data_IF_958148723999
#
_entry.id   IF_958148723999
#
_cell.length_a   1.000
_cell.length_b   1.000
_cell.length_c   1.000
_cell.angle_alpha   90.00
_cell.angle_beta   90.00
_cell.angle_gamma   90.00
#
_symmetry.space_group_name_H-M   'P 1'
#
loop_
_entity.id
_entity.type
_entity.pdbx_description
1 polymer ?
#
# COMPACT_ATOMS: atom_id res chain seq x y z
N UNK A 1 31.08 36.66 -6.91
CA UNK A 1 32.29 37.39 -5.52
C UNK A 1 33.08 37.11 -5.84
N UNK A 2 33.97 38.29 -5.97
CA UNK A 2 35.67 37.95 -5.91
C UNK A 2 36.06 37.62 -4.58
N UNK A 3 37.34 37.77 -4.91
CA UNK A 3 38.77 37.55 -5.71
C UNK A 3 39.74 36.46 -4.36
N UNK A 4 40.99 36.65 -5.08
CA UNK A 4 42.25 37.32 -4.72
C UNK A 4 43.45 35.98 -4.94
N UNK A 5 44.31 36.27 -6.06
CA UNK A 5 45.44 36.71 -5.67
C UNK A 5 46.51 36.06 -5.13
N UNK A 6 47.90 35.27 -5.58
CA UNK A 6 49.12 36.38 -6.10
C UNK A 6 50.15 35.72 -6.39
N UNK A 7 51.15 35.85 -7.54
CA UNK A 7 52.58 36.52 -6.98
C UNK A 7 52.94 35.11 -7.23
N UNK A 8 53.96 35.16 -7.95
CA UNK A 8 55.15 35.99 -9.02
C UNK A 8 56.63 35.65 -9.01
N UNK A 9 57.75 35.17 -9.87
CA UNK A 9 58.59 35.63 -9.42
C UNK A 9 59.36 35.32 -11.07
N UNK A 10 59.66 36.41 -11.99
CA UNK A 10 60.59 36.52 -12.90
C UNK A 10 62.16 36.85 -12.52
N UNK A 11 63.19 36.33 -13.34
CA UNK A 11 64.10 37.23 -13.55
C UNK A 11 65.52 36.44 -13.93
N UNK A 12 66.65 36.17 -15.41
CA UNK A 12 66.77 37.49 -16.21
C UNK A 12 68.38 37.05 -16.23
N UNK A 13 68.38 37.46 -17.90
CA UNK A 13 69.18 37.65 -18.85
C UNK A 13 70.47 37.67 -17.92
N UNK A 14 71.67 36.59 -18.73
CA UNK A 14 72.86 37.34 -19.47
C UNK A 14 73.23 36.57 -20.03
N UNK A 15 73.42 36.95 -21.83
CA UNK A 15 74.40 37.99 -22.34
C UNK A 15 75.71 37.12 -22.49
N UNK A 16 76.23 36.68 -23.66
CA UNK A 16 77.87 36.50 -23.88
C UNK A 16 78.71 37.09 -23.99
N UNK A 17 80.53 37.22 -23.80
CA UNK A 17 81.26 36.84 -24.59
C UNK A 17 82.37 36.67 -25.91
N UNK A 18 82.49 36.94 -26.98
CA UNK A 18 83.61 36.27 -27.90
C UNK A 18 84.51 37.86 -28.04
N UNK A 19 85.77 37.74 -28.59
CA UNK A 19 86.84 37.11 -28.77
C UNK A 19 88.00 37.29 -28.22
N UNK A 20 89.22 36.32 -28.69
CA UNK A 20 90.31 37.02 -29.09
C UNK A 20 91.54 36.36 -29.40
N UNK A 21 92.41 36.35 -29.97
CA UNK A 21 93.12 35.39 -31.16
C UNK A 21 94.79 35.10 -30.12
N UNK A 22 95.28 34.06 -30.71
CA UNK A 22 96.83 33.36 -30.20
C UNK A 22 98.07 34.48 -30.21
N UNK A 23 99.19 34.67 -29.56
CA UNK A 23 100.27 33.53 -29.62
C UNK A 23 100.16 32.33 -28.71
N UNK A 24 101.40 31.48 -28.68
CA UNK A 24 102.26 31.11 -29.64
C UNK A 24 103.48 30.48 -28.54
N UNK A 25 103.67 29.03 -28.82
CA UNK A 25 105.23 28.90 -28.84
C UNK A 25 105.51 28.02 -27.37
N UNK A 26 104.86 27.29 -26.34
CA UNK A 26 105.54 26.50 -25.28
C UNK A 26 104.58 25.22 -25.08
N UNK A 27 104.94 24.36 -26.73
CA UNK A 27 104.30 23.06 -26.83
C UNK A 27 105.54 21.86 -26.80
N UNK A 28 105.54 21.62 -25.30
CA UNK A 28 106.10 19.85 -24.96
C UNK A 28 106.40 20.12 -23.32
N UNK A 29 106.32 21.02 -23.05
CA UNK A 29 106.35 20.84 -21.57
C UNK A 29 105.24 20.82 -20.45
N UNK A 30 104.44 22.05 -21.29
CA UNK A 30 103.18 22.53 -20.88
C UNK A 30 101.56 21.46 -20.54
N UNK A 31 101.86 21.04 -21.89
CA UNK A 31 100.64 19.59 -22.50
C UNK A 31 100.52 18.91 -21.75
N UNK A 32 101.53 18.26 -20.90
CA UNK A 32 101.61 17.00 -19.51
C UNK A 32 101.30 18.08 -18.72
N UNK A 33 101.50 19.07 -18.41
CA UNK A 33 101.17 20.21 -17.09
C UNK A 33 99.29 20.39 -17.12
N UNK A 34 99.10 20.63 -18.29
CA UNK A 34 97.72 20.90 -18.35
C UNK A 34 96.46 19.50 -19.05
N UNK A 35 97.32 18.41 -19.05
CA UNK A 35 96.72 17.11 -18.87
C UNK A 35 96.37 17.02 -17.39
N UNK A 36 97.73 17.02 -16.58
CA UNK A 36 97.83 17.01 -15.53
C UNK A 36 96.63 17.55 -14.57
N UNK A 37 96.60 18.68 -15.03
CA UNK A 37 95.89 19.99 -14.02
C UNK A 37 93.95 19.50 -14.22
N UNK A 38 93.91 19.03 -15.75
CA UNK A 38 92.42 18.72 -16.02
C UNK A 38 92.35 17.11 -15.65
N UNK A 39 93.35 16.42 -15.49
CA UNK A 39 93.29 15.02 -14.60
C UNK A 39 92.96 15.40 -13.11
N UNK A 40 93.60 16.33 -12.54
CA UNK A 40 93.16 16.56 -11.30
C UNK A 40 91.48 16.73 -11.61
N UNK A 41 91.40 18.14 -12.14
CA UNK A 41 90.34 18.82 -11.72
C UNK A 41 89.08 17.59 -12.07
N UNK A 42 89.24 16.48 -13.22
CA UNK A 42 88.05 15.56 -13.07
C UNK A 42 88.09 14.35 -12.03
N UNK A 43 89.60 14.20 -11.36
CA UNK A 43 89.25 13.27 -10.34
C UNK A 43 88.45 14.02 -9.44
N UNK A 44 89.02 15.39 -8.79
CA UNK A 44 87.58 16.14 -8.13
C UNK A 44 86.84 16.11 -8.28
N UNK A 45 86.35 16.15 -9.40
CA UNK A 45 84.87 16.09 -10.15
C UNK A 45 84.19 15.06 -9.68
N UNK A 46 84.54 13.53 -9.96
CA UNK A 46 84.52 12.19 -9.92
C UNK A 46 84.16 12.29 -8.29
N UNK A 47 85.17 12.67 -7.86
CA UNK A 47 85.50 12.70 -6.14
C UNK A 47 84.29 13.31 -5.70
N UNK A 48 83.13 14.45 -6.05
CA UNK A 48 82.34 15.47 -5.43
C UNK A 48 81.39 14.52 -6.20
N UNK A 49 81.09 14.15 -7.14
CA UNK A 49 80.00 13.33 -7.60
C UNK A 49 80.27 12.11 -6.68
N UNK A 50 80.73 10.91 -6.64
CA UNK A 50 80.98 9.81 -5.60
C UNK A 50 80.61 10.76 -4.22
N UNK A 51 80.71 11.22 -3.81
CA UNK A 51 80.19 11.88 -2.33
C UNK A 51 78.80 12.10 -2.19
N UNK A 52 78.31 12.94 -3.76
CA UNK A 52 76.49 12.99 -4.03
C UNK A 52 75.46 11.82 -4.06
N UNK A 53 76.30 10.78 -5.01
CA UNK A 53 76.18 9.50 -5.22
C UNK A 53 75.71 8.68 -3.60
N UNK A 54 76.58 8.75 -2.95
CA UNK A 54 76.61 8.09 -1.95
C UNK A 54 75.62 8.81 -0.46
N UNK A 55 75.47 9.92 -0.63
CA UNK A 55 74.54 10.89 0.39
C UNK A 55 72.95 10.68 -0.29
N UNK A 56 72.88 10.59 -1.38
CA UNK A 56 71.46 10.06 -2.84
C UNK A 56 71.63 8.49 -1.81
N UNK A 57 72.08 7.62 -2.19
CA UNK A 57 72.07 5.90 -1.83
C UNK A 57 72.00 6.15 -0.62
N UNK A 58 72.37 6.95 1.00
CA UNK A 58 72.34 6.69 1.93
C UNK A 58 70.64 7.57 2.94
N UNK A 59 70.21 8.32 1.88
CA UNK A 59 68.87 9.25 1.90
C UNK A 59 68.07 7.94 1.45
N UNK A 60 68.46 7.30 0.20
CA UNK A 60 67.40 6.20 -0.02
C UNK A 60 67.24 5.24 0.64
N UNK A 61 68.51 5.21 0.95
CA UNK A 61 68.63 3.85 1.96
C UNK A 61 67.82 4.11 3.55
N UNK A 62 67.89 5.11 3.99
CA UNK A 62 66.87 5.55 5.05
C UNK A 62 65.34 6.04 4.68
N UNK A 63 65.22 6.02 3.30
CA UNK A 63 63.88 6.12 2.99
C UNK A 63 63.21 4.71 2.51
N UNK A 64 63.64 3.89 2.68
CA UNK A 64 63.95 2.43 2.50
C UNK A 64 63.24 1.47 3.79
N UNK A 65 62.77 2.41 5.27
CA UNK A 65 62.27 1.96 5.78
C UNK A 65 60.72 1.39 5.78
N UNK A 66 60.32 0.19 5.45
CA UNK A 66 59.35 -0.35 5.45
C UNK A 66 58.45 0.87 6.10
N UNK A 67 57.18 0.97 5.47
CA UNK A 67 56.50 1.97 5.49
C UNK A 67 55.10 1.47 6.71
N UNK A 68 55.05 0.02 7.03
CA UNK A 68 54.39 -0.97 7.75
C UNK A 68 55.35 -0.88 9.48
N UNK A 69 56.16 -0.21 9.49
CA UNK A 69 57.19 -0.76 10.65
C UNK A 69 56.98 1.04 11.16
N UNK A 70 55.95 1.95 10.57
CA UNK A 70 56.39 2.85 12.06
C UNK A 70 54.91 2.75 12.27
N UNK A 71 55.06 3.19 13.87
CA UNK A 71 53.72 2.84 14.64
C UNK A 71 52.60 3.82 13.60
N UNK A 72 52.95 4.64 13.58
CA UNK A 72 52.17 6.00 13.22
C UNK A 72 50.91 5.56 12.04
N UNK A 73 52.10 4.84 10.86
CA UNK A 73 51.52 4.50 10.07
C UNK A 73 50.49 3.46 10.27
N UNK A 74 50.48 2.82 11.01
CA UNK A 74 49.58 1.08 11.61
C UNK A 74 48.36 1.86 12.14
N UNK A 75 48.59 3.19 13.13
CA UNK A 75 47.40 3.82 13.72
C UNK A 75 46.53 4.51 12.87
N UNK A 76 47.22 4.85 11.93
CA UNK A 76 46.46 5.80 10.79
C UNK A 76 45.35 5.01 9.77
N UNK A 77 46.01 3.64 9.30
CA UNK A 77 45.46 2.46 8.77
C UNK A 77 44.51 1.99 9.64
N UNK A 78 44.94 1.90 10.84
CA UNK A 78 43.72 1.28 11.76
C UNK A 78 42.31 2.13 11.56
N UNK A 79 42.49 3.49 12.05
CA UNK A 79 41.91 4.49 11.84
C UNK A 79 40.84 4.48 10.75
N UNK A 80 41.41 4.51 9.14
CA UNK A 80 40.58 4.32 8.55
C UNK A 80 39.92 3.36 8.30
N UNK A 81 40.73 2.22 8.92
CA UNK A 81 39.48 0.72 8.79
C UNK A 81 38.21 0.67 9.39
N UNK A 82 38.46 1.44 10.86
CA UNK A 82 37.34 1.79 11.71
C UNK A 82 35.95 2.93 11.21
N UNK A 83 36.88 3.83 10.61
CA UNK A 83 35.93 4.90 9.93
C UNK A 83 35.08 4.04 8.80
N UNK A 84 35.52 3.31 8.10
CA UNK A 84 34.71 2.63 6.71
C UNK A 84 33.97 1.65 7.10
N UNK A 85 34.32 0.93 8.28
CA UNK A 85 33.87 -0.17 8.85
C UNK A 85 32.18 0.70 9.43
N UNK A 86 32.65 1.85 10.20
CA UNK A 86 31.70 2.34 10.50
C UNK A 86 30.26 2.85 9.68
N UNK A 87 31.04 3.36 8.58
CA UNK A 87 30.20 4.30 7.22
C UNK A 87 29.53 3.13 6.61
N UNK A 88 30.17 1.78 6.41
CA UNK A 88 29.26 0.81 5.67
C UNK A 88 28.51 0.01 6.68
N UNK A 89 28.88 -0.02 7.51
CA UNK A 89 27.57 -0.39 8.61
C UNK A 89 26.39 0.52 9.12
N UNK A 90 26.76 1.94 9.46
CA UNK A 90 25.96 2.74 9.22
C UNK A 90 25.49 2.80 8.38
N UNK A 91 25.61 3.19 6.38
CA UNK A 91 24.71 3.12 5.44
C UNK A 91 24.12 1.51 5.47
N UNK A 92 24.38 0.41 5.70
CA UNK A 92 23.54 -0.75 5.74
C UNK A 92 22.27 -0.63 6.78
N UNK A 93 22.96 -0.14 8.29
CA UNK A 93 21.38 0.06 8.83
C UNK A 93 20.67 1.24 8.43
N UNK A 94 20.95 2.07 7.92
CA UNK A 94 19.95 3.27 7.29
C UNK A 94 19.07 2.80 6.07
N UNK A 95 19.76 2.06 5.12
CA UNK A 95 18.90 1.31 4.36
C UNK A 95 17.61 0.49 4.87
N UNK A 96 17.84 -0.80 5.63
CA UNK A 96 17.15 -1.46 6.20
C UNK A 96 16.25 -0.80 7.39
N UNK A 97 16.87 0.35 8.04
CA UNK A 97 15.62 1.27 8.91
C UNK A 97 14.54 2.08 7.73
N UNK A 98 14.98 2.25 6.48
CA UNK A 98 14.23 2.60 5.42
C UNK A 98 13.09 2.52 5.31
N UNK A 99 13.62 0.71 5.07
CA UNK A 99 12.37 -0.37 4.41
C UNK A 99 11.15 -0.40 5.71
N UNK A 100 11.81 -0.63 6.53
CA UNK A 100 10.81 -0.85 7.93
C UNK A 100 9.76 0.31 8.24
N UNK A 101 10.37 1.43 7.93
CA UNK A 101 9.92 2.67 8.19
C UNK A 101 8.62 2.38 7.02
N UNK A 102 8.92 2.15 5.72
CA UNK A 102 8.21 2.51 4.83
C UNK A 102 6.99 1.50 5.01
N UNK A 103 7.28 0.18 5.07
CA UNK A 103 6.06 -0.79 5.57
C UNK A 103 5.45 -0.38 7.21
N UNK A 104 6.08 0.11 8.00
CA UNK A 104 5.42 0.99 9.42
C UNK A 104 4.51 2.04 8.90
N UNK A 105 4.83 2.53 7.84
CA UNK A 105 3.88 3.66 7.50
C UNK A 105 2.58 3.06 6.27
N UNK A 106 2.89 2.12 5.72
CA UNK A 106 1.99 1.91 4.87
C UNK A 106 1.13 1.24 5.70
N UNK A 107 1.32 0.18 6.56
CA UNK A 107 0.76 -0.13 8.18
C UNK A 107 -0.04 0.98 8.41
N UNK A 108 0.28 1.79 9.20
CA UNK A 108 -0.35 2.95 9.78
C UNK A 108 -1.35 3.48 8.71
N UNK A 109 -1.03 3.53 7.52
CA UNK A 109 -2.07 4.35 6.88
C UNK A 109 -3.14 3.59 6.72
N UNK A 110 -2.77 2.18 6.48
CA UNK A 110 -4.06 1.14 6.46
C UNK A 110 -5.06 0.98 7.44
N UNK A 111 -4.15 1.31 8.82
CA UNK A 111 -4.66 1.11 9.60
C UNK A 111 -5.66 2.55 10.65
N UNK A 112 -5.24 3.86 9.91
CA UNK A 112 -6.18 4.66 9.64
C UNK A 112 -7.12 4.47 9.27
N UNK A 113 -7.20 4.50 7.75
CA UNK A 113 -8.57 4.35 6.76
C UNK A 113 -9.39 3.30 7.34
N UNK A 114 -8.57 2.27 8.15
CA UNK A 114 -9.69 1.28 8.57
C UNK A 114 -10.66 1.76 9.64
N UNK A 115 -9.42 2.51 10.43
CA UNK A 115 -10.66 3.40 11.80
C UNK A 115 -11.52 4.84 10.90
N UNK A 116 -11.52 5.23 10.08
CA UNK A 116 -11.76 6.11 9.67
C UNK A 116 -13.15 5.37 9.06
N UNK A 117 -13.10 4.39 7.99
CA UNK A 117 -13.80 3.87 7.50
C UNK A 117 -15.20 3.17 8.47
N UNK A 118 -13.74 2.50 9.61
CA UNK A 118 -15.41 2.07 11.21
C UNK A 118 -16.56 3.33 11.41
N UNK A 119 -15.51 4.30 11.36
CA UNK A 119 -16.13 5.52 12.02
C UNK A 119 -17.43 5.96 11.42
N UNK A 120 -17.38 6.14 9.76
CA UNK A 120 -17.69 6.44 9.26
C UNK A 120 -19.00 4.75 8.81
N UNK A 121 -18.98 3.96 9.22
CA UNK A 121 -19.96 3.36 8.63
C UNK A 121 -20.60 3.00 10.20
N UNK A 122 -20.16 2.97 11.35
CA UNK A 122 -20.61 3.65 12.64
C UNK A 122 -21.80 4.66 12.99
N UNK A 123 -21.06 5.71 12.05
CA UNK A 123 -22.14 7.14 11.97
C UNK A 123 -23.64 6.93 10.52
N UNK A 124 -23.38 6.32 9.98
CA UNK A 124 -24.50 5.64 8.97
C UNK A 124 -25.61 4.79 9.84
N UNK A 125 -24.86 3.77 10.39
CA UNK A 125 -26.07 3.44 11.64
C UNK A 125 -26.87 3.93 12.16
N UNK A 126 -26.21 5.17 12.81
CA UNK A 126 -27.08 5.47 13.72
C UNK A 126 -27.75 6.72 12.98
N UNK A 127 -27.42 6.55 11.76
CA UNK A 127 -28.22 7.53 10.76
C UNK A 127 -29.81 6.74 10.43
N UNK A 128 -29.36 5.86 10.05
CA UNK A 128 -30.11 4.35 9.98
C UNK A 128 -31.33 4.30 11.79
N UNK A 129 -30.60 4.70 12.31
CA UNK A 129 -31.57 4.29 13.76
C UNK A 129 -32.64 5.24 13.71
N UNK A 130 -31.77 7.10 13.67
CA UNK A 130 -32.63 8.19 13.63
C UNK A 130 -34.19 8.66 12.36
N UNK A 131 -33.72 7.60 11.39
CA UNK A 131 -34.82 7.50 10.14
C UNK A 131 -35.66 6.42 10.52
N UNK A 132 -35.42 5.53 11.67
CA UNK A 132 -36.27 4.54 12.12
C UNK A 132 -37.39 5.16 13.16
N UNK A 133 -36.68 6.46 13.81
CA UNK A 133 -37.86 7.16 14.63
C UNK A 133 -38.46 7.81 14.05
N UNK A 134 -38.36 8.26 12.56
CA UNK A 134 -39.04 9.25 11.73
C UNK A 134 -40.48 9.47 12.10
N UNK A 135 -41.03 7.75 11.83
CA UNK A 135 -42.32 7.65 11.76
C UNK A 135 -43.14 8.11 13.40
N UNK A 136 -42.51 8.27 14.05
CA UNK A 136 -42.89 8.51 15.90
C UNK A 136 -43.07 9.79 16.09
N UNK A 137 -42.81 10.67 14.77
CA UNK A 137 -43.46 11.89 15.23
C UNK A 137 -44.81 12.51 14.72
N UNK A 138 -45.03 13.34 15.40
CA UNK A 138 -46.80 13.61 15.75
C UNK A 138 -46.80 14.79 14.28
N UNK A 139 -45.59 15.26 14.10
CA UNK A 139 -45.43 16.23 12.82
C UNK A 139 -45.10 15.88 11.57
N UNK A 140 -45.81 15.37 10.64
CA UNK A 140 -45.33 15.16 9.54
C UNK A 140 -44.80 15.65 8.45
N UNK A 141 -44.72 17.17 8.83
CA UNK A 141 -44.35 17.95 7.61
C UNK A 141 -42.19 18.13 8.49
N UNK A 142 -42.21 17.75 9.40
CA UNK A 142 -40.52 17.86 10.27
C UNK A 142 -40.26 16.52 9.83
N UNK A 143 -40.95 15.49 9.80
CA UNK A 143 -40.80 14.07 9.14
C UNK A 143 -40.49 13.88 8.14
N UNK A 144 -40.95 14.70 7.13
CA UNK A 144 -40.34 14.68 5.48
C UNK A 144 -38.77 15.77 5.55
N UNK A 145 -39.01 16.76 6.08
CA UNK A 145 -37.73 17.38 6.02
C UNK A 145 -36.45 16.83 6.75
N UNK A 146 -36.50 16.44 7.75
CA UNK A 146 -35.59 15.06 8.83
C UNK A 146 -35.62 14.39 7.73
N UNK A 147 -36.20 13.58 7.26
CA UNK A 147 -35.92 12.41 6.16
C UNK A 147 -34.84 12.84 5.22
N UNK A 148 -35.67 13.88 4.15
CA UNK A 148 -34.66 14.60 3.16
C UNK A 148 -33.33 15.07 3.83
N UNK A 149 -33.27 15.24 4.92
CA UNK A 149 -31.73 15.83 5.79
C UNK A 149 -31.04 14.65 5.45
N UNK A 150 -31.59 13.46 6.40
CA UNK A 150 -31.21 12.25 6.71
C UNK A 150 -30.19 11.40 5.13
N UNK A 151 -31.33 11.96 4.26
CA UNK A 151 -31.10 11.15 2.88
C UNK A 151 -29.79 11.21 2.08
N UNK A 152 -29.10 13.20 2.43
CA UNK A 152 -27.68 13.93 1.96
C UNK A 152 -27.40 13.46 2.89
N UNK A 153 -27.04 13.33 4.65
CA UNK A 153 -26.28 13.28 5.18
C UNK A 153 -25.48 11.71 5.00
N UNK A 154 -26.57 10.62 4.63
CA UNK A 154 -26.37 9.20 4.23
C UNK A 154 -25.51 9.59 3.02
N UNK A 155 -26.21 9.74 1.68
CA UNK A 155 -25.19 10.06 0.84
C UNK A 155 -23.62 10.66 1.12
N UNK A 156 -23.68 11.71 1.66
CA UNK A 156 -21.81 12.52 1.79
C UNK A 156 -21.24 10.86 2.51
N UNK A 157 -21.66 10.77 3.96
CA UNK A 157 -21.15 9.83 4.75
C UNK A 157 -20.64 8.20 3.29
N UNK A 158 -21.80 8.07 2.81
CA UNK A 158 -21.58 6.65 2.47
C UNK A 158 -20.48 6.61 1.16
N UNK A 159 -20.53 7.93 0.36
CA UNK A 159 -19.23 8.75 -0.44
C UNK A 159 -18.08 8.71 0.10
N UNK A 160 -18.08 9.28 0.95
CA UNK A 160 -16.44 9.20 1.86
C UNK A 160 -16.29 7.78 2.41
N UNK A 161 -16.80 6.85 2.74
CA UNK A 161 -16.66 5.53 2.83
C UNK A 161 -16.42 4.89 1.59
N UNK A 162 -16.69 5.14 0.63
CA UNK A 162 -16.84 4.32 -0.69
C UNK A 162 -15.28 4.79 -1.01
N UNK A 163 -14.75 5.78 -0.94
CA UNK A 163 -13.38 6.41 -1.15
C UNK A 163 -12.23 5.53 -0.51
N UNK A 164 -12.22 5.29 0.76
CA UNK A 164 -11.86 4.78 1.63
C UNK A 164 -11.66 3.44 1.51
N UNK A 165 -12.81 2.68 1.09
CA UNK A 165 -12.77 1.33 0.74
C UNK A 165 -12.09 1.01 -0.87
N UNK A 166 -12.14 2.26 -2.07
CA UNK A 166 -11.41 2.20 -3.09
C UNK A 166 -10.08 2.10 -3.28
N UNK A 167 -9.46 2.75 -2.14
CA UNK A 167 -7.85 2.79 -1.53
C UNK A 167 -7.18 1.50 -1.28
N UNK A 168 -7.82 0.80 -0.64
CA UNK A 168 -7.86 -0.46 0.22
C UNK A 168 -9.00 -1.60 -0.10
N UNK A 169 -9.12 -2.29 -1.22
CA UNK A 169 -9.90 -3.42 -1.56
C UNK A 169 -10.24 -4.38 -0.90
N UNK A 170 -8.28 -4.71 -0.90
CA UNK A 170 -7.98 -6.21 -0.33
C UNK A 170 -7.87 -6.35 1.11
N UNK A 171 -8.48 -5.13 1.81
CA UNK A 171 -8.70 -4.98 3.55
C UNK A 171 -10.61 -5.09 3.74
N UNK A 172 -11.01 -5.02 2.80
CA UNK A 172 -12.68 -4.90 2.89
C UNK A 172 -13.35 -6.35 3.24
N UNK A 173 -13.94 -6.42 3.92
CA UNK A 173 -14.33 -7.44 4.37
C UNK A 173 -16.43 -7.67 2.99
N UNK A 174 -16.69 -9.01 2.54
CA UNK A 174 -18.29 -8.69 2.37
C UNK A 174 -19.07 -8.10 3.08
N UNK A 175 -19.14 -7.96 4.32
CA UNK A 175 -19.83 -7.68 5.11
C UNK A 175 -20.14 -5.95 4.92
N UNK A 176 -18.68 -5.19 5.06
CA UNK A 176 -18.46 -3.91 4.53
C UNK A 176 -18.99 -3.36 3.21
N UNK A 177 -18.63 -4.12 2.08
CA UNK A 177 -19.24 -4.20 0.73
C UNK A 177 -20.93 -4.38 1.13
N UNK A 178 -21.45 -4.95 1.28
CA UNK A 178 -23.01 -4.96 1.76
C UNK A 178 -23.37 -3.78 2.37
N UNK A 179 -22.89 -3.61 3.52
CA UNK A 179 -23.75 -2.46 4.18
C UNK A 179 -23.72 -1.09 3.36
N UNK A 180 -22.33 -1.30 2.73
CA UNK A 180 -22.36 0.18 2.39
C UNK A 180 -23.06 0.45 0.94
N UNK A 181 -23.25 -0.67 0.25
CA UNK A 181 -24.21 -1.12 -1.00
C UNK A 181 -25.52 -0.66 -0.24
N UNK A 182 -26.41 -1.28 0.51
CA UNK A 182 -27.58 -1.12 1.27
C UNK A 182 -28.02 0.25 1.40
N UNK A 183 -26.83 1.06 1.63
CA UNK A 183 -26.83 2.86 1.84
C UNK A 183 -27.48 3.13 0.66
N UNK A 184 -26.29 3.03 -0.25
CA UNK A 184 -26.80 3.53 -1.65
C UNK A 184 -28.27 3.22 -2.64
N UNK A 185 -28.43 1.56 -2.19
CA UNK A 185 -29.92 1.41 -2.54
C UNK A 185 -30.76 2.00 -1.72
N UNK A 186 -30.55 2.59 -0.23
CA UNK A 186 -31.60 3.09 -0.01
C UNK A 186 -31.83 4.80 -0.29
N UNK A 187 -30.88 5.60 -0.72
CA UNK A 187 -31.01 6.49 -1.77
C UNK A 187 -31.32 6.71 -2.87
N UNK A 188 -31.70 5.39 -3.34
CA UNK A 188 -31.60 4.88 -5.15
C UNK A 188 -30.59 4.92 -5.81
N UNK A 189 -29.23 5.07 -5.47
CA UNK A 189 -28.06 5.24 -5.98
C UNK A 189 -27.55 3.83 -6.50
N UNK A 190 -28.41 2.95 -7.39
CA UNK A 190 -28.65 1.54 -7.42
C UNK A 190 -27.03 1.51 -8.17
N UNK A 191 -26.74 2.58 -9.00
CA UNK A 191 -25.18 2.12 -9.98
C UNK A 191 -24.36 2.03 -9.61
N UNK A 192 -24.43 2.63 -8.16
CA UNK A 192 -23.09 2.49 -7.07
C UNK A 192 -23.56 1.10 -6.06
N UNK A 193 -24.43 1.27 -6.08
CA UNK A 193 -24.83 -0.07 -4.74
C UNK A 193 -24.46 -1.09 -5.67
N UNK A 194 -24.68 -1.27 -7.22
CA UNK A 194 -24.98 -2.81 -7.54
C UNK A 194 -23.03 -3.14 -7.75
N UNK A 195 -22.41 -2.89 -8.03
CA UNK A 195 -20.76 -3.36 -8.26
C UNK A 195 -20.26 -3.07 -6.84
N UNK A 196 -20.70 -2.54 -5.70
CA UNK A 196 -20.38 -2.68 -4.06
C UNK A 196 -20.80 -4.44 -3.78
N UNK A 197 -22.08 -4.85 -4.24
CA UNK A 197 -22.39 -5.92 -3.68
C UNK A 197 -22.28 -7.47 -4.80
N UNK A 198 -21.49 -7.20 -5.90
CA UNK A 198 -20.73 -8.14 -6.50
C UNK A 198 -19.56 -8.08 -5.88
N UNK A 199 -19.08 -6.82 -5.53
CA UNK A 199 -17.65 -7.20 -4.46
C UNK A 199 -17.89 -8.14 -3.25
N UNK A 200 -19.36 -7.69 -2.67
CA UNK A 200 -19.61 -8.20 -1.19
C UNK A 200 -19.70 -10.19 -1.67
N UNK A 201 -20.25 -9.91 -2.98
CA UNK A 201 -20.53 -11.79 -2.88
C UNK A 201 -19.24 -12.34 -3.47
N UNK A 202 -18.40 -11.69 -4.35
CA UNK A 202 -16.72 -12.27 -5.25
C UNK A 202 -16.34 -12.24 -3.82
N UNK A 203 -16.15 -11.51 -2.70
CA UNK A 203 -15.29 -11.59 -1.57
C UNK A 203 -15.81 -12.21 0.28
N UNK A 204 -16.88 -13.23 -0.28
CA UNK A 204 -17.67 -13.70 0.66
C UNK A 204 -16.67 -14.75 0.91
N UNK A 205 -16.71 -14.70 2.68
CA UNK A 205 -15.66 -15.82 2.72
C UNK A 205 -16.33 -17.46 3.50
N UNK A 206 -17.59 -17.06 3.71
CA UNK A 206 -18.21 -17.87 4.21
C UNK A 206 -19.67 -18.31 3.51
N UNK A 207 -20.82 -19.32 3.29
CA UNK A 207 -22.37 -19.64 3.31
C UNK A 207 -23.00 -18.31 3.40
N UNK A 208 -22.94 -17.99 5.18
CA UNK A 208 -24.01 -17.01 5.10
C UNK A 208 -23.67 -15.43 4.65
N UNK A 209 -22.02 -14.96 4.34
CA UNK A 209 -22.14 -13.65 3.73
C UNK A 209 -22.60 -13.64 2.39
N UNK A 210 -22.31 -15.16 1.80
CA UNK A 210 -22.54 -15.23 -0.01
C UNK A 210 -24.13 -14.89 0.20
N UNK A 211 -24.93 -15.74 1.28
CA UNK A 211 -26.89 -15.58 1.14
C UNK A 211 -27.20 -14.24 1.36
N UNK A 212 -26.45 -13.65 2.25
CA UNK A 212 -26.75 -12.15 2.89
C UNK A 212 -26.74 -11.25 1.62
N UNK A 213 -25.41 -11.11 0.75
CA UNK A 213 -24.86 -10.58 -0.27
C UNK A 213 -26.13 -10.83 -1.61
N UNK A 214 -26.11 -12.18 -2.00
CA UNK A 214 -27.26 -12.54 -2.98
C UNK A 214 -28.64 -12.18 -2.41
N UNK A 215 -28.94 -12.64 -1.64
CA UNK A 215 -30.43 -11.99 -0.87
C UNK A 215 -30.80 -10.26 -1.23
N UNK A 216 -29.55 -9.69 -0.20
CA UNK A 216 -29.89 -8.30 -0.40
C UNK A 216 -29.87 -7.94 -2.00
N UNK A 217 -28.59 -8.49 -3.21
CA UNK A 217 -28.63 -8.04 -4.42
C UNK A 217 -29.84 -8.28 -5.25
N UNK A 218 -30.42 -9.53 -4.72
CA UNK A 218 -31.95 -9.79 -5.17
C UNK A 218 -33.24 -8.69 -5.17
N UNK A 219 -33.18 -8.23 -3.13
CA UNK A 219 -34.17 -6.89 -3.05
C UNK A 219 -33.99 -5.86 -3.86
N UNK A 220 -32.57 -4.98 -4.04
CA UNK A 220 -31.84 -4.14 -4.68
C UNK A 220 -32.46 -4.34 -6.27
N UNK A 221 -32.48 -5.37 -7.07
CA UNK A 221 -32.81 -5.65 -8.62
C UNK A 221 -34.43 -5.49 -8.36
N UNK A 222 -35.18 -6.19 -7.61
CA UNK A 222 -36.68 -5.76 -7.66
C UNK A 222 -36.91 -4.40 -7.73
N UNK A 223 -36.15 -3.49 -6.20
CA UNK A 223 -36.59 -1.97 -6.33
C UNK A 223 -36.14 -1.45 -7.55
N UNK A 224 -35.18 -1.52 -8.39
CA UNK A 224 -34.47 -1.01 -9.47
C UNK A 224 -35.32 -1.66 -10.91
N UNK A 225 -36.49 -2.70 -10.09
CA UNK A 225 -37.29 -2.77 -11.49
C UNK A 225 -36.99 -4.04 -12.21
N UNK A 226 -35.81 -4.26 -11.91
CA UNK A 226 -35.05 -6.04 -12.95
C UNK A 226 -35.55 -7.05 -11.86
N UNK A 227 -36.97 -7.46 -11.70
CA UNK A 227 -37.25 -8.70 -10.84
C UNK A 227 -36.98 -10.41 -11.52
N UNK A 228 -36.47 -10.18 -12.94
CA UNK A 228 -36.13 -11.34 -13.65
C UNK A 228 -34.61 -11.57 -12.84
N UNK A 229 -33.64 -10.49 -12.65
CA UNK A 229 -32.35 -10.34 -11.98
C UNK A 229 -32.60 -10.55 -10.91
N UNK A 230 -33.52 -10.18 -10.04
CA UNK A 230 -33.89 -10.31 -8.73
C UNK A 230 -34.19 -11.83 -8.65
N UNK A 231 -34.88 -12.49 -9.31
CA UNK A 231 -34.93 -14.14 -9.23
C UNK A 231 -34.02 -15.06 -9.38
N UNK A 232 -33.28 -14.50 -10.69
CA UNK A 232 -32.11 -15.12 -10.66
C UNK A 232 -30.74 -14.77 -9.63
N UNK A 233 -30.95 -13.80 -8.37
CA UNK A 233 -30.03 -13.80 -7.60
C UNK A 233 -30.39 -15.03 -6.50
N UNK A 234 -31.57 -14.81 -6.17
CA UNK A 234 -32.29 -15.68 -5.08
C UNK A 234 -32.29 -17.00 -4.87
N UNK A 235 -31.90 -17.45 -6.95
CA UNK A 235 -32.09 -18.93 -7.30
C UNK A 235 -30.56 -19.19 -7.43
N UNK A 236 -29.78 -18.14 -7.44
CA UNK A 236 -28.17 -18.93 -6.97
C UNK A 236 -27.73 -18.53 -5.42
N UNK A 237 -28.34 -18.12 -4.92
CA UNK A 237 -28.44 -17.84 -3.10
C UNK A 237 -28.51 -19.50 -2.34
N UNK A 238 -29.98 -19.83 -3.35
CA UNK A 238 -30.44 -21.52 -3.20
C UNK A 238 -29.19 -22.43 -3.61
N UNK A 239 -28.51 -22.20 -4.56
CA UNK A 239 -27.58 -22.90 -5.06
C UNK A 239 -25.91 -22.61 -4.32
N UNK A 240 -26.05 -21.64 -3.41
CA UNK A 240 -24.70 -21.46 -2.71
C UNK A 240 -23.95 -22.83 -2.05
N UNK A 241 -24.98 -23.94 -1.87
CA UNK A 241 -24.16 -24.95 -1.32
C UNK A 241 -23.49 -25.75 -1.93
N UNK A 242 -23.29 -25.71 -3.83
CA UNK A 242 -22.71 -26.04 -4.57
C UNK A 242 -20.96 -25.38 -4.24
N UNK A 243 -20.75 -24.04 -4.03
CA UNK A 243 -19.91 -23.39 -3.69
C UNK A 243 -19.28 -23.44 -1.92
N UNK A 244 -20.08 -23.85 -1.05
CA UNK A 244 -20.14 -24.04 0.15
C UNK A 244 -20.36 -25.65 0.20
N UNK A 245 -19.91 -26.68 0.10
CA UNK A 245 -20.49 -28.61 0.23
C UNK A 245 -20.34 -28.43 1.70
N UNK A 246 -19.18 -27.40 2.46
CA UNK A 246 -18.92 -28.78 3.59
C UNK A 246 -19.76 -28.05 4.76
N UNK A 247 -20.94 -27.06 4.71
CA UNK A 247 -22.18 -26.86 5.48
C UNK A 247 -22.75 -27.68 6.02
N UNK A 248 -23.28 -28.18 7.09
CA UNK A 248 -23.84 -28.69 7.92
C UNK A 248 -25.33 -28.45 7.24
N UNK A 249 -26.14 -29.85 6.95
CA UNK A 249 -27.84 -29.79 6.85
C UNK A 249 -28.35 -28.60 7.16
N UNK A 250 -28.61 -28.47 8.69
CA UNK A 250 -29.04 -27.65 9.57
C UNK A 250 -29.05 -26.25 8.83
N UNK A 251 -27.65 -25.88 8.60
CA UNK A 251 -27.24 -24.74 8.04
C UNK A 251 -27.72 -24.25 6.83
N UNK A 252 -27.59 -25.57 5.83
CA UNK A 252 -28.24 -25.28 4.42
C UNK A 252 -30.05 -25.06 4.58
N UNK A 253 -30.82 -26.00 5.40
CA UNK A 253 -32.00 -25.97 5.87
C UNK A 253 -32.47 -24.42 6.02
N UNK A 254 -31.70 -24.25 7.13
CA UNK A 254 -32.22 -22.75 7.57
C UNK A 254 -31.63 -21.71 6.32
N UNK A 255 -30.37 -21.50 5.59
CA UNK A 255 -30.40 -21.00 4.75
C UNK A 255 -31.16 -20.84 3.68
N UNK A 256 -31.39 -22.09 3.27
CA UNK A 256 -32.99 -22.22 2.38
C UNK A 256 -34.37 -21.72 2.44
N UNK A 257 -34.68 -21.65 3.81
CA UNK A 257 -35.61 -21.42 4.62
C UNK A 257 -35.79 -19.71 4.29
N UNK A 258 -34.61 -19.22 4.69
CA UNK A 258 -34.61 -17.83 4.74
C UNK A 258 -34.52 -16.91 3.54
N UNK A 259 -33.92 -17.92 2.44
CA UNK A 259 -34.11 -17.34 1.54
C UNK A 259 -35.54 -17.55 0.37
N UNK A 260 -36.12 -18.05 0.20
CA UNK A 260 -37.30 -18.86 0.24
C UNK A 260 -38.20 -17.49 1.03
N UNK A 261 -38.40 -17.08 1.95
CA UNK A 261 -39.22 -16.10 2.80
C UNK A 261 -39.00 -14.36 2.38
N UNK A 262 -37.10 -14.87 2.03
CA UNK A 262 -37.30 -12.55 1.80
C UNK A 262 -37.33 -13.13 0.12
N UNK A 263 -37.34 -14.01 -0.37
CA UNK A 263 -37.72 -14.24 -1.83
C UNK A 263 -39.45 -14.23 -2.19
N UNK A 264 -40.15 -14.52 -1.13
CA UNK A 264 -41.77 -14.68 -0.73
C UNK A 264 -42.26 -12.75 -1.24
N UNK A 265 -41.29 -12.48 -0.10
CA UNK A 265 -41.68 -11.12 0.61
C UNK A 265 -41.24 -10.10 -0.50
N UNK A 266 -40.06 -9.94 -0.88
CA UNK A 266 -39.73 -9.25 -2.27
C UNK A 266 -40.91 -9.70 -3.04
N UNK A 267 -41.17 -10.07 -4.15
CA UNK A 267 -42.32 -10.69 -4.70
C UNK A 267 -43.79 -10.39 -4.22
N UNK A 268 -44.35 -10.34 -2.91
CA UNK A 268 -45.58 -9.91 -2.41
C UNK A 268 -45.54 -8.32 -2.46
N UNK A 269 -44.32 -7.91 -2.24
CA UNK A 269 -44.17 -6.07 -1.71
C UNK A 269 -43.87 -5.81 -3.58
N UNK A 270 -43.98 -6.55 -4.77
CA UNK A 270 -44.35 -6.22 -6.01
C UNK A 270 -45.48 -6.37 -6.65
N UNK A 271 -46.16 -6.88 -5.73
CA UNK A 271 -47.60 -7.68 -6.62
C UNK A 271 -47.61 -8.86 -7.17
N UNK A 272 -46.42 -10.10 -6.97
CA UNK A 272 -46.36 -11.07 -8.00
C UNK A 272 -46.72 -12.02 -6.85
N UNK A 273 -48.04 -12.17 -6.49
CA UNK A 273 -48.77 -12.94 -5.57
C UNK A 273 -48.49 -14.70 -5.83
N UNK A 274 -48.63 -14.93 -6.86
CA UNK A 274 -48.39 -16.13 -7.14
C UNK A 274 -46.90 -17.01 -6.86
N UNK A 275 -46.36 -16.33 -7.36
CA UNK A 275 -45.21 -16.80 -7.31
C UNK A 275 -44.57 -16.37 -5.91
N UNK A 276 -44.88 -15.50 -4.85
CA UNK A 276 -44.68 -15.10 -3.66
C UNK A 276 -45.05 -16.82 -2.86
N UNK A 277 -46.67 -17.34 -3.27
CA UNK A 277 -47.02 -18.17 -2.32
C UNK A 277 -46.18 -19.12 -2.66
N UNK A 278 -45.53 -19.38 -4.17
CA UNK A 278 -45.14 -20.69 -4.39
C UNK A 278 -43.43 -20.73 -3.29
N UNK A 279 -42.78 -19.46 -3.40
CA UNK A 279 -41.82 -19.11 -1.93
C UNK A 279 -41.94 -19.84 -1.15
N UNK A 280 -43.50 -19.59 -0.37
CA UNK A 280 -44.14 -19.91 1.02
C UNK A 280 -44.23 -21.72 1.23
N UNK A 281 -44.97 -21.79 -0.22
CA UNK A 281 -45.46 -23.51 0.06
C UNK A 281 -43.35 -24.62 -0.14
N UNK A 282 -41.94 -23.34 -0.36
CA UNK A 282 -40.93 -24.05 -0.77
C UNK A 282 -40.33 -23.77 0.74
N UNK A 283 -40.48 -22.75 1.34
CA UNK A 283 -40.09 -22.68 2.54
C UNK A 283 -40.74 -23.63 3.25
N UNK A 284 -41.95 -24.16 3.64
CA UNK A 284 -42.32 -24.63 4.69
C UNK A 284 -42.16 -26.45 4.39
N UNK A 285 -41.46 -26.65 3.38
CA UNK A 285 -40.60 -27.59 3.14
C UNK A 285 -39.63 -28.07 4.45
N UNK A 286 -38.90 -26.82 4.35
CA UNK A 286 -37.65 -26.41 4.87
C UNK A 286 -38.18 -26.54 6.21
N UNK A 287 -39.13 -25.29 7.02
CA UNK A 287 -39.18 -25.93 8.52
C UNK A 287 -39.59 -27.10 9.11
N UNK A 288 -40.25 -27.74 8.42
CA UNK A 288 -40.85 -29.40 8.66
C UNK A 288 -39.32 -29.75 8.35
N UNK A 289 -38.13 -29.63 7.68
CA UNK A 289 -36.94 -30.82 7.32
C UNK A 289 -36.13 -30.14 9.16
N UNK A 290 -36.93 -28.82 9.78
CA UNK A 290 -36.12 -28.69 10.78
C UNK A 290 -36.81 -28.95 12.25
N UNK A 291 -37.85 -30.06 12.01
CA UNK A 291 -38.50 -30.51 13.31
C UNK A 291 -37.73 -30.95 14.71
N UNK A 292 -36.93 -29.90 15.28
CA UNK A 292 -36.08 -29.92 16.61
C UNK A 292 -36.80 -28.81 16.61
N UNK A 293 -37.28 -29.01 18.81
CA UNK A 293 -37.60 -27.86 19.68
C UNK A 293 -36.87 -26.44 19.86
N UNK A 294 -36.25 -26.58 19.50
CA UNK A 294 -34.86 -25.66 19.59
C UNK A 294 -35.29 -24.66 18.27
N UNK A 295 -36.35 -25.01 17.87
CA UNK A 295 -36.37 -24.22 16.42
C UNK A 295 -37.59 -23.24 16.16
N UNK A 296 -37.80 -22.73 17.34
CA UNK A 296 -39.17 -22.05 17.66
C UNK A 296 -39.18 -20.50 16.66
N UNK A 297 -38.07 -20.32 16.34
CA UNK A 297 -37.74 -18.22 15.90
C UNK A 297 -38.37 -18.81 14.98
N UNK A 298 -37.44 -19.69 14.21
CA UNK A 298 -37.34 -20.00 12.64
C UNK A 298 -39.21 -20.28 12.22
N UNK A 299 -39.60 -20.88 12.61
CA UNK A 299 -41.16 -21.15 12.84
C UNK A 299 -41.86 -19.72 13.17
N UNK A 300 -41.68 -19.20 14.05
CA UNK A 300 -42.69 -17.79 14.37
C UNK A 300 -42.85 -17.24 12.72
N UNK A 301 -41.37 -16.93 12.10
CA UNK A 301 -41.03 -16.24 11.32
C UNK A 301 -41.43 -16.61 10.39
N UNK A 302 -41.00 -17.93 10.00
CA UNK A 302 -42.63 -18.19 8.78
C UNK A 302 -43.75 -18.00 9.06
N UNK A 303 -44.52 -18.35 10.12
CA UNK A 303 -45.36 -18.28 10.31
C UNK A 303 -46.30 -16.63 9.95
N UNK A 304 -45.51 -15.62 10.67
CA UNK A 304 -45.54 -13.58 11.01
C UNK A 304 -45.48 -13.75 9.26
N UNK A 305 -44.66 -14.47 8.36
CA UNK A 305 -44.23 -14.32 6.63
C UNK A 305 -45.47 -14.74 5.99
N UNK A 306 -45.64 -16.35 6.44
CA UNK A 306 -46.84 -16.66 5.62
C UNK A 306 -48.16 -15.37 5.77
N UNK A 307 -48.39 -15.45 6.81
CA UNK A 307 -49.63 -14.39 6.88
C UNK A 307 -49.81 -13.35 6.34
N UNK A 308 -48.37 -12.43 6.32
CA UNK A 308 -48.18 -11.11 5.76
C UNK A 308 -48.52 -11.54 3.85
N UNK A 309 -48.14 -12.78 3.45
CA UNK A 309 -47.70 -13.38 1.66
C UNK A 309 -49.30 -13.00 1.35
N UNK A 310 -50.34 -13.84 2.63
CA UNK A 310 -51.96 -13.84 2.43
C UNK A 310 -52.56 -12.74 2.00
N UNK A 311 -52.32 -11.46 2.65
CA UNK A 311 -52.47 -10.32 2.71
C UNK A 311 -51.91 -9.80 1.00
N UNK A 312 -51.19 -10.21 0.04
CA UNK A 312 -50.75 -9.28 -0.67
C UNK A 312 -52.05 -9.18 -1.72
N UNK A 313 -51.89 -8.15 -2.23
CA UNK A 313 -52.62 -7.59 -3.44
C UNK A 313 -51.92 -7.60 -4.64
N UNK A 314 -52.72 -8.52 -5.79
CA UNK A 314 -52.19 -8.10 -7.24
C UNK A 314 -52.05 -7.34 -7.63
N UNK A 315 -50.63 -6.95 -8.39
CA UNK A 315 -50.80 -5.86 -9.44
C UNK A 315 -51.72 -5.58 -10.38
N UNK A 316 -52.23 -4.38 -10.54
CA UNK A 316 -53.57 -4.07 -11.39
C UNK A 316 -52.57 -4.39 -12.83
N UNK A 317 -52.58 -4.75 -13.67
CA UNK A 317 -52.59 -5.21 -15.28
C UNK A 317 -52.43 -3.29 -15.81
N UNK A 318 -51.63 -2.78 -15.63
CA UNK A 318 -50.86 -1.48 -16.33
C UNK A 318 -50.92 -1.72 -17.98
#
# INVERSE_FOLDING_TARGET
MSPSSQSGAFSSFAAEPVPAMAPGSERAAGDLAGVRAELMALRAQVAQNDDEIDDLQLRSAESRVPWYRSIQSLVAVFALLLSLSTTLVSGYWARTQGEIAEQRLRQQELHDAKTELRGLLQSLAELERRIEELPTLDDPLLASRLSSSYGSETAILATQALAIMETMPEQISSSEYLNLAIRFGAINEFGRAQPLIERAVATAANSYDFLSAKRIYAALLFQNGDSDGGRRQFADALQSWRTFPAEAATVQSTGDLYTELNWANVESLHGYCDEANAHIDAARQHVDALNNPGWVLPRQQFDAMAELVTQCQPRAET
#
